data_IF_214598744606
#
_entry.id   IF_214598744606
#
_cell.length_a   1.000
_cell.length_b   1.000
_cell.length_c   1.000
_cell.angle_alpha   90.00
_cell.angle_beta   90.00
_cell.angle_gamma   90.00
#
_symmetry.space_group_name_H-M   'P 1'
#
loop_
_entity.id
_entity.type
_entity.pdbx_description
1 polymer ?
#
# COMPACT_ATOMS: atom_id res chain seq x y z
N UNK A 1 53.34 -14.97 81.54
CA UNK A 1 53.89 -15.11 80.34
C UNK A 1 53.04 -14.80 79.59
N UNK A 2 54.19 -14.33 78.08
CA UNK A 2 53.22 -13.75 76.63
C UNK A 2 52.55 -12.95 76.83
N UNK A 3 52.79 -11.83 76.30
CA UNK A 3 52.77 -10.71 74.96
C UNK A 3 52.34 -11.35 73.87
N UNK A 4 51.61 -10.56 73.21
CA UNK A 4 51.62 -10.34 71.65
C UNK A 4 50.98 -9.00 71.40
N UNK A 5 51.38 -7.86 70.73
CA UNK A 5 51.08 -6.34 70.19
C UNK A 5 50.49 -7.00 68.55
N UNK A 6 49.93 -5.95 68.50
CA UNK A 6 49.68 -5.57 66.72
C UNK A 6 48.54 -4.95 66.85
N UNK A 7 48.40 -3.77 65.97
CA UNK A 7 48.77 -2.87 65.09
C UNK A 7 47.96 -2.08 64.31
N UNK A 8 47.43 -0.96 64.25
CA UNK A 8 47.26 0.18 63.22
C UNK A 8 46.22 -0.52 61.98
N UNK A 9 44.77 -0.01 61.51
CA UNK A 9 45.09 1.35 60.51
C UNK A 9 43.76 1.52 60.22
N UNK A 10 43.23 2.87 60.42
CA UNK A 10 42.28 3.08 60.22
C UNK A 10 42.05 3.63 58.35
N UNK A 11 41.04 3.23 57.86
CA UNK A 11 40.39 3.46 56.47
C UNK A 11 39.53 4.30 56.40
N UNK A 12 39.53 5.47 56.29
CA UNK A 12 38.66 6.10 55.47
C UNK A 12 38.33 5.76 54.14
N UNK A 13 36.90 6.00 53.65
CA UNK A 13 36.60 5.47 52.48
C UNK A 13 35.69 7.23 52.37
N UNK A 14 36.38 7.61 51.54
CA UNK A 14 35.03 8.91 50.96
C UNK A 14 34.76 8.28 49.77
N UNK A 15 33.59 7.74 49.60
CA UNK A 15 32.58 7.52 48.77
C UNK A 15 32.09 8.81 48.08
N UNK A 16 32.68 9.29 46.63
CA UNK A 16 31.89 10.75 45.93
C UNK A 16 30.79 10.22 45.45
N UNK A 17 29.67 11.25 45.48
CA UNK A 17 28.39 10.98 45.01
C UNK A 17 28.55 11.35 43.50
N UNK A 18 28.95 11.27 42.54
CA UNK A 18 28.37 11.33 41.34
C UNK A 18 27.35 11.72 41.47
N UNK A 19 26.70 12.75 41.21
CA UNK A 19 25.11 12.98 40.48
C UNK A 19 25.26 13.11 38.54
N UNK A 20 24.91 11.89 38.86
CA UNK A 20 24.58 11.20 36.95
C UNK A 20 23.69 12.29 36.23
N UNK A 21 23.50 13.14 35.61
CA UNK A 21 22.69 14.15 34.63
C UNK A 21 21.51 12.92 34.22
N UNK A 22 20.54 12.75 34.86
CA UNK A 22 18.98 11.78 33.92
C UNK A 22 18.81 12.35 32.87
N UNK A 23 19.43 12.59 31.80
CA UNK A 23 19.46 13.34 30.34
C UNK A 23 17.92 12.51 30.06
N UNK A 24 16.90 13.44 30.43
CA UNK A 24 15.02 12.73 30.09
C UNK A 24 15.43 12.13 28.65
N UNK A 25 15.12 10.68 28.44
CA UNK A 25 15.06 10.47 26.85
C UNK A 25 13.57 11.05 26.65
N UNK A 26 13.25 11.10 25.51
CA UNK A 26 11.56 11.07 25.17
C UNK A 26 11.24 10.44 25.61
N UNK A 27 9.92 10.21 26.26
CA UNK A 27 9.09 9.08 26.24
C UNK A 27 8.78 8.56 24.85
N UNK A 28 9.37 7.14 24.75
CA UNK A 28 8.96 6.65 23.37
C UNK A 28 7.32 6.72 23.59
N UNK A 29 6.54 6.76 22.77
CA UNK A 29 4.92 6.58 23.06
C UNK A 29 4.69 5.01 22.67
N UNK A 30 3.69 4.74 23.51
CA UNK A 30 2.96 3.38 23.66
C UNK A 30 3.50 2.66 22.26
N UNK A 31 4.28 2.01 21.94
CA UNK A 31 4.67 1.50 20.78
C UNK A 31 3.76 -0.10 21.11
N UNK A 32 2.36 -0.05 20.45
CA UNK A 32 1.75 -1.57 20.80
C UNK A 32 2.16 -2.69 20.29
N UNK A 33 2.55 -3.38 20.63
CA UNK A 33 4.23 -4.55 19.74
C UNK A 33 2.58 -5.18 19.00
N UNK A 34 3.70 -5.33 17.51
CA UNK A 34 2.89 -5.39 16.21
C UNK A 34 2.60 -4.56 15.45
N UNK A 35 2.08 -3.16 15.98
CA UNK A 35 1.91 -1.93 14.40
C UNK A 35 2.66 -2.05 13.74
N UNK A 36 2.33 -1.13 12.58
CA UNK A 36 3.47 -0.86 11.13
C UNK A 36 4.20 0.71 12.24
N UNK A 37 5.52 0.28 11.62
CA UNK A 37 6.42 1.27 11.94
C UNK A 37 6.73 2.33 10.88
N UNK A 38 6.28 3.47 10.77
CA UNK A 38 6.77 4.77 9.89
C UNK A 38 7.80 5.64 10.53
N UNK A 39 9.01 5.45 9.92
CA UNK A 39 9.98 6.26 9.35
C UNK A 39 10.24 7.27 8.47
N UNK A 40 11.00 8.46 8.54
CA UNK A 40 11.68 8.90 7.56
C UNK A 40 13.20 9.16 7.05
N UNK A 41 13.25 9.21 6.16
CA UNK A 41 15.16 9.40 6.01
C UNK A 41 14.95 10.48 4.57
N UNK A 42 15.11 12.12 4.71
CA UNK A 42 15.70 12.72 3.77
C UNK A 42 13.91 13.05 3.45
N UNK A 43 13.55 12.75 1.82
CA UNK A 43 12.30 13.12 1.55
C UNK A 43 11.48 11.80 1.24
N UNK A 44 12.24 10.52 1.63
CA UNK A 44 11.52 9.42 1.86
C UNK A 44 10.72 9.04 3.00
N UNK A 45 9.61 8.68 3.05
CA UNK A 45 8.76 8.07 4.28
C UNK A 45 8.36 6.50 4.06
N UNK A 46 9.03 5.64 4.96
CA UNK A 46 9.30 4.30 4.90
C UNK A 46 8.02 3.62 5.98
N UNK A 47 7.04 3.17 5.53
CA UNK A 47 5.75 2.20 6.37
C UNK A 47 6.41 0.76 6.27
N UNK A 48 6.51 -0.40 7.50
CA UNK A 48 6.86 -1.09 7.76
C UNK A 48 6.14 -2.23 8.94
N UNK A 49 5.27 -2.95 8.26
CA UNK A 49 4.28 -3.31 9.14
C UNK A 49 5.43 -5.20 9.94
N UNK A 50 5.09 -5.15 10.48
CA UNK A 50 5.70 -6.78 11.19
C UNK A 50 5.30 -7.74 10.07
N UNK A 51 5.56 -8.95 10.08
CA UNK A 51 5.06 -10.17 9.23
C UNK A 51 4.70 -11.39 10.14
N UNK A 52 3.13 -10.99 10.33
CA UNK A 52 1.98 -11.11 11.28
C UNK A 52 0.78 -10.62 10.68
N UNK A 53 -0.29 -12.07 11.03
CA UNK A 53 -1.30 -11.79 9.95
C UNK A 53 -2.29 -11.25 10.72
N UNK A 54 -1.99 -9.90 10.33
CA UNK A 54 -3.03 -9.09 11.29
C UNK A 54 -3.64 -7.87 9.87
N UNK A 55 -4.79 -7.61 9.60
CA UNK A 55 -5.37 -6.58 8.67
C UNK A 55 -4.91 -4.91 8.83
N UNK A 56 -4.28 -4.64 8.19
CA UNK A 56 -3.92 -3.08 8.37
C UNK A 56 -4.63 -2.32 7.39
N UNK A 57 -4.89 -1.28 8.00
CA UNK A 57 -5.50 0.22 7.08
C UNK A 57 -4.39 1.23 7.37
N UNK A 58 -3.61 1.36 6.18
CA UNK A 58 -2.98 2.62 6.00
C UNK A 58 -3.30 3.91 4.81
N UNK A 59 -3.23 4.87 5.51
CA UNK A 59 -3.30 5.99 4.69
C UNK A 59 -2.48 7.23 4.71
N UNK A 60 -2.17 7.57 3.56
CA UNK A 60 -1.46 8.69 3.30
C UNK A 60 -1.58 9.61 2.84
N UNK A 61 -1.95 11.08 3.33
CA UNK A 61 -2.16 12.30 3.39
C UNK A 61 -1.63 13.35 4.74
N UNK A 62 -1.75 14.63 3.22
CA UNK A 62 -1.54 16.06 3.81
C UNK A 62 -2.53 16.23 4.54
N UNK A 63 -1.83 16.98 5.88
CA UNK A 63 -2.37 17.77 6.54
C UNK A 63 -1.43 19.28 6.93
N UNK A 64 -2.31 20.20 6.82
CA UNK A 64 -1.32 21.69 6.75
C UNK A 64 0.02 21.23 6.09
N UNK A 65 0.03 21.05 4.78
CA UNK A 65 1.41 20.96 4.21
C UNK A 65 2.72 20.10 4.57
N UNK A 66 1.67 19.29 5.64
CA UNK A 66 2.92 18.59 6.17
C UNK A 66 2.29 16.76 5.90
N UNK A 67 2.92 15.79 5.51
CA UNK A 67 2.69 14.24 5.15
C UNK A 67 2.60 13.37 6.38
N UNK A 68 0.98 13.11 6.66
CA UNK A 68 0.67 12.16 7.98
C UNK A 68 0.85 10.94 7.18
N UNK A 69 0.68 9.66 8.35
CA UNK A 69 0.34 8.61 8.41
C UNK A 69 -0.87 8.42 8.96
N UNK A 70 -1.87 7.76 8.56
CA UNK A 70 -3.27 7.31 9.51
C UNK A 70 -3.56 5.79 9.19
N UNK A 71 -3.31 5.20 10.40
CA UNK A 71 -3.98 3.45 10.38
C UNK A 71 -3.31 3.77 11.83
N UNK A 72 -3.74 2.30 12.23
CA UNK A 72 -2.92 1.91 13.82
C UNK A 72 -1.53 1.94 13.05
N UNK A 73 -0.62 2.84 13.62
CA UNK A 73 0.59 3.01 13.50
C UNK A 73 1.68 4.00 14.41
N UNK A 74 2.94 4.04 14.22
CA UNK A 74 3.88 3.74 15.62
C UNK A 74 4.80 4.97 14.60
N UNK A 75 5.42 5.91 15.06
CA UNK A 75 6.24 6.78 14.62
C UNK A 75 7.49 6.17 14.63
N UNK A 76 8.42 5.89 13.88
CA UNK A 76 10.13 5.69 13.74
C UNK A 76 10.83 7.13 14.13
N UNK A 77 12.01 7.04 13.99
CA UNK A 77 12.95 7.51 13.03
C UNK A 77 12.12 8.81 12.17
N UNK A 78 12.77 10.23 12.53
CA UNK A 78 12.22 11.42 11.67
C UNK A 78 10.54 11.65 10.96
N UNK A 79 10.19 11.05 12.29
CA UNK A 79 8.96 11.35 12.18
C UNK A 79 8.19 11.00 13.90
N UNK A 80 6.62 11.69 13.89
CA UNK A 80 6.45 12.36 15.45
C UNK A 80 5.10 11.32 15.90
N UNK A 81 5.10 11.00 16.93
CA UNK A 81 3.33 10.35 17.12
C UNK A 81 2.35 11.50 17.17
N UNK A 82 1.18 11.58 16.69
CA UNK A 82 0.18 12.43 17.21
C UNK A 82 -0.44 11.95 17.72
N UNK A 83 -1.15 10.72 17.22
CA UNK A 83 -1.74 9.93 18.17
C UNK A 83 -2.17 8.17 17.95
N UNK A 84 -2.37 7.67 18.63
CA UNK A 84 -2.09 5.88 18.44
C UNK A 84 -2.49 5.67 16.73
N UNK A 85 -3.34 6.19 16.07
CA UNK A 85 -3.59 6.53 14.71
C UNK A 85 -3.26 7.20 13.87
N UNK A 86 -2.45 7.79 14.03
CA UNK A 86 -1.69 9.19 13.36
C UNK A 86 -0.35 9.50 13.90
N UNK A 87 0.44 9.17 12.28
CA UNK A 87 2.06 9.74 12.57
C UNK A 87 2.09 11.22 11.56
N UNK A 88 3.21 12.14 12.31
CA UNK A 88 3.32 13.21 11.29
C UNK A 88 5.29 13.08 10.84
N UNK A 89 5.20 12.68 9.29
CA UNK A 89 6.72 12.80 9.25
C UNK A 89 6.97 14.00 8.45
N UNK A 90 6.55 15.28 8.14
CA UNK A 90 6.55 16.53 7.66
C UNK A 90 6.47 16.63 6.46
N UNK A 91 7.10 18.25 6.38
CA UNK A 91 6.37 18.25 4.74
C UNK A 91 8.17 18.12 4.03
N UNK A 92 7.93 17.98 2.54
CA UNK A 92 8.97 18.14 1.32
C UNK A 92 9.27 16.16 1.25
N UNK A 93 7.81 15.53 1.72
CA UNK A 93 7.94 14.38 1.24
C UNK A 93 7.76 13.71 0.13
N UNK A 94 8.33 13.51 -1.22
CA UNK A 94 8.52 13.16 -2.39
C UNK A 94 8.05 11.70 -2.45
N UNK A 95 8.14 10.60 -1.65
CA UNK A 95 8.32 9.37 -1.83
C UNK A 95 8.27 8.52 -0.78
N UNK A 96 7.20 7.69 -0.99
CA UNK A 96 7.01 6.46 -0.22
C UNK A 96 6.91 5.54 -0.36
N UNK A 97 7.59 4.27 0.77
CA UNK A 97 7.34 3.12 0.27
C UNK A 97 6.85 2.68 1.31
N UNK A 98 6.04 1.34 1.51
CA UNK A 98 5.08 1.06 2.17
C UNK A 98 5.28 -0.84 2.31
N UNK A 99 5.85 -1.65 3.10
CA UNK A 99 5.83 -3.15 3.08
C UNK A 99 4.69 -3.10 4.22
N UNK A 100 3.70 -3.88 3.72
CA UNK A 100 2.00 -4.00 4.75
C UNK A 100 2.13 -5.45 5.71
N UNK A 101 2.97 -6.23 5.22
CA UNK A 101 3.47 -7.95 5.49
C UNK A 101 2.66 -8.86 5.20
N UNK A 102 2.07 -9.08 6.56
CA UNK A 102 0.77 -10.56 6.64
C UNK A 102 -0.23 -9.92 6.89
N UNK A 103 -1.17 -10.11 6.16
CA UNK A 103 -2.85 -10.11 6.86
C UNK A 103 -3.51 -9.71 5.42
N UNK A 104 -5.16 -9.23 5.39
CA UNK A 104 -5.59 -8.44 4.26
C UNK A 104 -5.66 -6.95 4.24
N UNK A 105 -4.63 -6.35 3.96
CA UNK A 105 -4.26 -5.19 4.12
C UNK A 105 -4.83 -3.99 3.12
N UNK A 106 -4.77 -3.06 3.46
CA UNK A 106 -5.73 -1.89 2.53
C UNK A 106 -4.30 -0.58 2.49
N UNK A 107 -4.04 -0.33 1.36
CA UNK A 107 -3.24 0.87 1.43
C UNK A 107 -4.02 2.15 0.53
N UNK A 108 -3.76 3.23 0.95
CA UNK A 108 -4.57 4.40 0.20
C UNK A 108 -3.50 5.25 0.09
N UNK A 109 -2.98 6.38 -0.83
CA UNK A 109 -2.52 7.79 -0.78
C UNK A 109 -3.03 8.84 -1.44
N UNK A 110 -3.60 10.02 -0.78
CA UNK A 110 -4.61 11.23 -1.05
C UNK A 110 -3.41 11.91 -1.64
N UNK A 111 -2.25 11.59 -1.43
CA UNK A 111 -1.09 12.91 -1.98
C UNK A 111 -0.70 12.14 -3.22
N UNK A 112 0.08 13.54 -4.18
CA UNK A 112 1.13 12.82 -4.75
C UNK A 112 2.50 12.39 -4.83
N UNK A 113 2.49 11.06 -4.58
CA UNK A 113 3.98 10.77 -4.00
C UNK A 113 4.32 9.55 -5.06
N UNK A 114 6.07 8.85 -5.26
CA UNK A 114 6.19 7.64 -5.52
C UNK A 114 6.95 6.46 -4.92
N UNK A 115 6.83 5.47 -5.61
CA UNK A 115 7.56 4.50 -4.49
C UNK A 115 6.89 3.47 -4.65
N UNK A 116 7.08 2.39 -3.57
CA UNK A 116 6.80 0.94 -3.99
C UNK A 116 5.59 0.65 -2.70
N UNK A 117 4.68 -0.03 -2.87
CA UNK A 117 3.57 -0.30 -1.88
C UNK A 117 3.90 -1.89 -2.55
N UNK A 118 4.31 -2.68 -1.16
CA UNK A 118 4.24 -4.23 -1.39
C UNK A 118 3.40 -4.80 -0.35
N UNK A 119 2.23 -5.65 -0.54
CA UNK A 119 1.22 -6.06 -0.18
C UNK A 119 1.78 -7.06 1.32
N UNK A 120 2.41 -7.72 0.59
CA UNK A 120 2.98 -8.94 1.07
C UNK A 120 2.57 -10.54 0.98
N UNK A 121 1.78 -10.88 2.13
CA UNK A 121 0.85 -12.27 2.02
C UNK A 121 -0.34 -11.89 2.48
N UNK A 122 -1.24 -12.27 1.87
CA UNK A 122 -2.95 -12.36 1.87
C UNK A 122 -3.49 -11.75 1.26
N UNK A 123 -4.88 -11.52 0.76
CA UNK A 123 -5.83 -10.86 -0.16
C UNK A 123 -5.38 -9.08 0.14
N UNK A 124 -4.51 -8.06 -0.22
CA UNK A 124 -4.47 -6.72 -0.09
C UNK A 124 -5.29 -5.83 -1.08
N UNK A 125 -5.51 -4.86 -0.44
CA UNK A 125 -5.88 -3.71 -1.61
C UNK A 125 -6.01 -2.41 -1.73
N UNK A 126 -5.44 -2.06 -2.78
CA UNK A 126 -4.36 -0.78 -2.83
C UNK A 126 -5.83 0.02 -3.39
N UNK A 127 -6.35 1.16 -2.42
CA UNK A 127 -6.74 2.13 -3.64
C UNK A 127 -6.30 3.23 -4.21
N UNK A 128 -6.55 3.13 -5.32
CA UNK A 128 -5.27 3.85 -6.46
C UNK A 128 -6.30 5.64 -7.09
N UNK A 129 -5.35 6.30 -7.37
CA UNK A 129 -5.91 7.17 -8.13
C UNK A 129 -6.86 8.20 -7.27
N UNK A 130 -6.84 8.26 -5.95
CA UNK A 130 -7.60 9.26 -5.31
C UNK A 130 -6.95 10.69 -4.74
N UNK A 131 -6.05 10.28 -5.02
CA UNK A 131 -5.52 11.97 -4.90
C UNK A 131 -5.40 13.08 -5.98
N UNK A 132 -5.84 13.68 -6.00
CA UNK A 132 -5.84 15.34 -7.11
C UNK A 132 -5.08 15.65 -7.93
N UNK A 133 -3.55 15.40 -6.47
CA UNK A 133 -2.04 15.03 -7.52
C UNK A 133 -2.25 13.56 -7.78
N UNK A 134 -1.77 13.39 -9.12
CA UNK A 134 -1.33 11.95 -9.43
C UNK A 134 -0.14 11.45 -8.67
N UNK A 135 0.10 10.15 -8.67
CA UNK A 135 0.97 9.28 -7.95
C UNK A 135 2.00 8.41 -9.39
N UNK A 136 2.68 8.41 -8.34
CA UNK A 136 3.80 7.08 -9.53
C UNK A 136 3.87 5.89 -8.24
N UNK A 137 3.25 5.09 -7.74
CA UNK A 137 3.55 4.43 -7.03
C UNK A 137 3.63 2.69 -7.82
N UNK A 138 4.74 2.34 -7.28
CA UNK A 138 4.48 0.97 -7.86
C UNK A 138 3.71 -0.04 -6.81
N UNK A 139 2.70 -0.73 -7.44
CA UNK A 139 2.17 -1.73 -6.55
C UNK A 139 2.26 -3.54 -6.29
N UNK A 140 2.75 -3.86 -5.13
CA UNK A 140 3.23 -5.04 -5.39
C UNK A 140 2.38 -6.10 -4.97
N UNK A 141 1.56 -7.32 -5.55
CA UNK A 141 0.38 -7.98 -4.38
C UNK A 141 1.00 -8.89 -3.46
N UNK A 142 2.25 -9.53 -4.37
CA UNK A 142 2.70 -10.54 -3.22
C UNK A 142 1.82 -11.72 -3.30
N UNK A 143 1.79 -12.29 -2.40
CA UNK A 143 1.26 -13.92 -2.22
C UNK A 143 -0.71 -13.87 -1.51
N UNK A 144 -0.97 -14.12 -2.70
CA UNK A 144 -2.69 -14.15 -2.28
C UNK A 144 -3.53 -13.62 -2.97
N UNK A 145 -4.48 -12.63 -3.25
CA UNK A 145 -5.57 -12.60 -4.19
C UNK A 145 -5.80 -10.95 -3.81
N UNK A 146 -4.83 -10.25 -4.68
CA UNK A 146 -4.54 -8.61 -4.44
C UNK A 146 -5.28 -7.87 -5.38
N UNK A 147 -5.63 -6.92 -5.04
CA UNK A 147 -7.39 -5.69 -5.68
C UNK A 147 -5.90 -4.37 -5.79
N UNK A 148 -5.54 -4.19 -7.21
CA UNK A 148 -5.64 -2.79 -7.34
C UNK A 148 -7.12 -2.03 -7.61
N UNK A 149 -7.45 -0.91 -6.91
CA UNK A 149 -9.23 -0.58 -7.35
C UNK A 149 -9.02 0.87 -7.37
N UNK A 150 -9.02 1.13 -8.60
CA UNK A 150 -9.80 2.85 -9.00
C UNK A 150 -10.96 3.41 -9.29
N UNK A 151 -11.65 2.82 -8.66
CA UNK A 151 -13.44 3.09 -8.85
C UNK A 151 -13.79 4.38 -7.97
N UNK A 152 -12.58 5.05 -7.26
CA UNK A 152 -12.56 6.20 -6.78
C UNK A 152 -11.81 7.28 -7.47
N UNK A 153 -10.98 6.94 -7.98
CA UNK A 153 -10.23 8.11 -9.23
C UNK A 153 -10.35 9.05 -9.56
N UNK A 154 -12.37 9.22 -10.26
CA UNK A 154 -12.88 10.23 -10.43
C UNK A 154 -12.95 10.51 -12.08
N UNK A 155 -12.37 9.93 -12.88
CA UNK A 155 -11.59 9.85 -14.15
C UNK A 155 -11.22 8.76 -14.72
N UNK A 156 -11.47 8.50 -16.10
CA UNK A 156 -10.86 6.82 -16.65
C UNK A 156 -9.58 6.76 -16.35
N UNK A 157 -9.46 5.60 -16.44
CA UNK A 157 -7.88 5.49 -16.11
C UNK A 157 -7.50 4.24 -17.16
N UNK A 158 -5.95 4.38 -17.65
CA UNK A 158 -5.35 3.06 -18.33
C UNK A 158 -4.66 2.20 -17.36
N UNK A 159 -4.71 1.10 -17.08
CA UNK A 159 -3.85 0.08 -16.68
C UNK A 159 -3.33 -1.10 -17.60
N UNK A 160 -2.14 -0.89 -17.65
CA UNK A 160 -1.65 -2.48 -18.53
C UNK A 160 -0.73 -3.11 -17.52
N UNK A 161 -0.73 -4.78 -17.41
CA UNK A 161 0.01 -4.91 -16.37
C UNK A 161 1.38 -5.37 -17.10
N UNK A 162 2.12 -4.69 -17.90
CA UNK A 162 3.44 -4.56 -18.46
C UNK A 162 4.44 -4.84 -17.81
N UNK A 163 4.83 -3.97 -16.26
CA UNK A 163 6.04 -3.68 -15.84
C UNK A 163 5.93 -1.82 -16.37
N UNK A 164 5.52 -1.25 -16.80
CA UNK A 164 5.68 -0.22 -17.44
C UNK A 164 4.47 1.35 -16.40
N UNK A 165 5.61 2.14 -15.58
CA UNK A 165 5.15 2.67 -15.06
C UNK A 165 4.44 4.45 -15.89
N UNK A 166 3.15 3.59 -16.37
CA UNK A 166 2.00 4.53 -17.27
C UNK A 166 0.92 4.19 -16.78
N UNK A 167 0.36 3.48 -15.95
CA UNK A 167 -0.85 3.27 -15.27
C UNK A 167 -1.55 4.41 -14.37
N UNK A 168 -2.83 3.91 -14.45
CA UNK A 168 -3.58 5.15 -13.42
C UNK A 168 -4.49 5.96 -14.67
N UNK A 169 -5.03 6.90 -13.76
CA UNK A 169 -5.79 8.25 -14.81
C UNK A 169 -4.23 9.12 -15.66
N UNK A 170 -4.65 8.99 -17.15
CA UNK A 170 -3.73 9.21 -18.26
C UNK A 170 -3.22 10.34 -17.99
N UNK A 171 -1.70 10.68 -17.97
CA UNK A 171 -1.31 11.86 -17.86
C UNK A 171 -0.93 12.85 -16.26
N UNK A 172 -1.70 12.21 -15.93
CA UNK A 172 -2.04 12.27 -14.13
C UNK A 172 -1.06 11.55 -13.37
N UNK A 173 -1.32 9.79 -13.45
CA UNK A 173 -0.80 9.51 -12.54
C UNK A 173 0.36 8.88 -13.91
N UNK A 174 1.66 8.22 -12.95
CA UNK A 174 2.38 7.20 -13.54
C UNK A 174 2.64 5.50 -12.66
N UNK A 175 1.23 5.41 -12.12
CA UNK A 175 1.47 4.08 -10.94
C UNK A 175 2.24 3.26 -12.11
N UNK A 176 2.22 1.73 -11.71
CA UNK A 176 2.82 0.59 -12.27
C UNK A 176 2.18 -0.71 -11.51
N UNK A 177 1.24 -1.39 -11.90
CA UNK A 177 0.88 -2.07 -11.14
C UNK A 177 1.59 -3.56 -11.85
N UNK A 178 1.92 -4.21 -10.53
CA UNK A 178 2.59 -5.29 -10.89
C UNK A 178 1.75 -6.49 -11.50
N UNK A 179 2.39 -7.42 -12.45
CA UNK A 179 2.26 -8.49 -12.68
C UNK A 179 1.81 -9.82 -11.68
N UNK A 180 1.85 -9.69 -10.42
CA UNK A 180 1.04 -10.27 -9.26
C UNK A 180 -0.03 -9.80 -8.70
N UNK A 181 -0.37 -8.71 -9.10
CA UNK A 181 -1.84 -8.51 -8.50
C UNK A 181 -2.92 -9.03 -9.31
N UNK A 182 -4.06 -10.10 -8.67
CA UNK A 182 -4.38 -10.65 -9.36
C UNK A 182 -5.86 -10.14 -9.94
N UNK A 183 -6.63 -8.49 -9.45
CA UNK A 183 -7.36 -8.19 -9.45
C UNK A 183 -7.09 -6.28 -9.83
N UNK A 184 -7.97 -6.39 -11.29
CA UNK A 184 -7.57 -4.60 -11.51
C UNK A 184 -8.88 -4.32 -11.64
N UNK A 185 -9.57 -3.11 -10.87
CA UNK A 185 -10.77 -2.57 -11.10
C UNK A 185 -10.82 -1.17 -11.49
N UNK A 186 -11.48 -0.99 -12.93
CA UNK A 186 -11.72 0.24 -13.18
C UNK A 186 -12.66 1.50 -12.25
N UNK A 187 -13.23 2.21 -13.27
CA UNK A 187 -13.86 3.11 -12.73
C UNK A 187 -15.70 3.54 -13.26
N UNK A 188 -16.40 4.42 -12.78
CA UNK A 188 -17.51 4.50 -13.83
C UNK A 188 -17.42 5.15 -14.91
N UNK A 189 -16.59 5.22 -15.81
CA UNK A 189 -15.85 5.96 -17.17
C UNK A 189 -15.75 4.77 -17.97
N UNK A 190 -14.97 5.50 -18.66
CA UNK A 190 -14.39 4.72 -20.00
C UNK A 190 -13.30 3.78 -20.16
N UNK A 191 -12.39 3.16 -19.11
CA UNK A 191 -11.46 2.36 -19.10
C UNK A 191 -10.94 1.38 -19.87
N UNK A 192 -9.58 1.38 -20.23
CA UNK A 192 -8.80 0.47 -20.74
C UNK A 192 -8.04 -0.34 -19.38
N UNK A 193 -8.24 -1.31 -19.74
CA UNK A 193 -7.77 -2.83 -18.08
C UNK A 193 -7.46 -3.44 -19.33
N UNK A 194 -5.90 -4.19 -19.26
CA UNK A 194 -5.06 -4.85 -19.72
C UNK A 194 -4.41 -5.65 -18.66
N UNK A 195 -4.86 -6.69 -18.42
CA UNK A 195 -4.33 -8.24 -18.36
C UNK A 195 -2.44 -8.70 -18.72
N UNK A 196 -2.31 -9.52 -18.28
CA UNK A 196 -0.66 -10.18 -18.48
C UNK A 196 -0.77 -11.46 -18.88
N UNK A 197 0.00 -11.96 -18.98
CA UNK A 197 0.62 -13.83 -18.76
C UNK A 197 0.15 -14.62 -18.13
N UNK A 198 -0.93 -14.32 -16.97
CA UNK A 198 -1.32 -15.27 -15.60
C UNK A 198 -2.78 -15.05 -15.12
N UNK A 199 -3.73 -15.75 -14.49
CA UNK A 199 -4.96 -15.69 -14.42
C UNK A 199 -5.03 -13.97 -13.64
N UNK A 200 -5.78 -13.45 -14.48
CA UNK A 200 -6.31 -12.18 -14.28
C UNK A 200 -7.91 -11.71 -13.98
N UNK A 201 -8.24 -10.79 -13.02
CA UNK A 201 -9.71 -10.51 -12.59
C UNK A 201 -9.43 -8.79 -13.46
N UNK A 202 -10.49 -8.45 -14.55
CA UNK A 202 -10.56 -7.48 -14.86
C UNK A 202 -12.13 -7.39 -14.75
N UNK A 203 -12.32 -5.80 -13.84
CA UNK A 203 -13.57 -5.17 -13.48
C UNK A 203 -13.65 -3.77 -14.11
N UNK A 204 -14.68 -4.26 -15.04
CA UNK A 204 -15.01 -2.72 -15.92
C UNK A 204 -15.52 -1.40 -14.86
N UNK A 205 -17.04 -2.04 -14.55
CA UNK A 205 -17.88 -1.76 -13.90
C UNK A 205 -18.44 -0.38 -14.81
N UNK A 206 -18.65 0.74 -14.64
CA UNK A 206 -19.34 1.45 -15.80
C UNK A 206 -18.59 2.51 -16.51
N UNK A 207 -19.14 2.28 -17.87
CA UNK A 207 -18.55 2.61 -19.05
C UNK A 207 -18.45 2.13 -20.13
N UNK A 208 -18.14 2.52 -21.43
CA UNK A 208 -17.42 1.61 -22.49
C UNK A 208 -15.98 1.29 -22.66
N UNK A 209 -16.03 0.30 -22.03
CA UNK A 209 -14.35 -0.14 -21.29
C UNK A 209 -14.00 -0.72 -22.81
N UNK A 210 -12.90 -1.21 -22.55
CA UNK A 210 -11.65 -2.22 -22.93
C UNK A 210 -11.04 -2.70 -21.75
N UNK A 211 -11.26 -4.03 -22.41
CA UNK A 211 -10.97 -5.27 -21.60
C UNK A 211 -10.27 -6.04 -22.18
N UNK A 212 -9.18 -6.70 -22.02
CA UNK A 212 -8.11 -7.40 -22.92
C UNK A 212 -7.14 -7.94 -21.45
N UNK A 213 -7.56 -9.53 -21.62
CA UNK A 213 -6.92 -10.38 -20.36
C UNK A 213 -6.19 -11.04 -21.22
N UNK A 214 -5.32 -10.75 -22.24
CA UNK A 214 -4.11 -11.58 -23.08
C UNK A 214 -4.06 -12.96 -22.65
N UNK A 215 -3.01 -13.29 -21.54
CA UNK A 215 -3.57 -15.09 -21.48
C UNK A 215 -3.20 -15.48 -19.77
N UNK A 216 -3.75 -16.43 -19.65
CA UNK A 216 -4.12 -16.78 -18.30
C UNK A 216 -5.52 -17.89 -18.66
N UNK A 217 -5.69 -17.89 -17.16
CA UNK A 217 -7.27 -18.20 -17.02
C UNK A 217 -7.71 -16.67 -16.59
N UNK A 218 -8.61 -16.07 -17.37
CA UNK A 218 -8.92 -14.69 -17.03
C UNK A 218 -10.60 -14.89 -16.52
N UNK A 219 -11.06 -13.69 -15.34
CA UNK A 219 -12.39 -13.53 -15.21
C UNK A 219 -12.46 -12.10 -15.52
N UNK A 220 -13.29 -11.62 -16.81
CA UNK A 220 -13.66 -9.98 -17.15
C UNK A 220 -14.61 -10.02 -16.63
N UNK A 221 -15.18 -8.85 -16.04
CA UNK A 221 -16.57 -8.73 -15.61
C UNK A 221 -16.54 -6.91 -16.44
N UNK A 222 -17.42 -7.44 -17.15
CA UNK A 222 -18.16 -6.25 -18.30
C UNK A 222 -19.50 -5.89 -17.50
N UNK A 223 -19.93 -5.93 -17.07
CA UNK A 223 -21.64 -6.10 -16.88
C UNK A 223 -21.76 -4.34 -16.18
N UNK A 224 -22.62 -3.69 -16.32
CA UNK A 224 -23.01 -2.45 -16.12
C UNK A 224 -24.47 -2.19 -16.17
N UNK A 225 -25.13 -1.13 -15.35
CA UNK A 225 -26.24 -1.08 -14.70
C UNK A 225 -26.54 -0.42 -15.53
N UNK A 226 -26.41 0.29 -16.61
CA UNK A 226 -27.00 1.02 -18.21
C UNK A 226 -27.30 0.04 -19.61
N UNK A 227 -26.22 -1.26 -18.85
CA UNK A 227 -26.19 -2.24 -20.40
C UNK A 227 -25.03 -0.98 -21.46
N UNK A 228 -24.03 -0.50 -21.34
CA UNK A 228 -23.29 0.45 -22.63
C UNK A 228 -22.33 -0.49 -22.75
N UNK A 229 -22.59 -0.55 -23.78
CA UNK A 229 -21.47 -1.45 -24.80
C UNK A 229 -20.40 -1.31 -24.60
N UNK A 230 -19.65 -2.41 -24.13
CA UNK A 230 -18.02 -1.77 -23.81
C UNK A 230 -17.38 -2.19 -25.25
N UNK A 231 -16.23 -1.45 -25.60
CA UNK A 231 -14.83 -0.80 -26.84
C UNK A 231 -14.92 -2.54 -26.96
N UNK A 232 -14.29 -3.43 -26.06
CA UNK A 232 -13.53 -4.61 -26.21
C UNK A 232 -13.83 -5.39 -24.88
N UNK A 233 -14.03 -6.41 -25.14
CA UNK A 233 -13.76 -7.59 -24.16
C UNK A 233 -13.75 -8.74 -24.65
N UNK A 234 -11.98 -8.74 -25.00
CA UNK A 234 -10.97 -10.19 -25.15
C UNK A 234 -11.04 -10.87 -24.10
N UNK A 235 -10.92 -12.03 -24.04
CA UNK A 235 -10.39 -12.79 -22.68
C UNK A 235 -9.02 -13.37 -23.43
N UNK A 236 -8.58 -13.45 -24.55
CA UNK A 236 -7.58 -13.67 -24.75
C UNK A 236 -7.25 -15.23 -24.81
N UNK A 237 -6.12 -15.59 -24.06
CA UNK A 237 -5.49 -17.20 -24.56
C UNK A 237 -5.96 -17.81 -22.89
N UNK A 238 -6.32 -19.14 -22.66
CA UNK A 238 -6.34 -19.94 -21.50
C UNK A 238 -8.07 -20.29 -21.54
N UNK A 239 -8.43 -20.79 -20.33
CA UNK A 239 -9.94 -20.86 -19.90
C UNK A 239 -10.51 -19.59 -19.10
N UNK A 240 -11.20 -19.05 -20.01
CA UNK A 240 -11.26 -17.70 -19.58
C UNK A 240 -13.06 -17.59 -19.10
N UNK A 241 -13.86 -16.81 -18.50
CA UNK A 241 -14.88 -16.26 -18.39
C UNK A 241 -15.43 -15.12 -18.44
N UNK A 242 -16.31 -14.54 -19.14
CA UNK A 242 -16.71 -13.36 -19.30
C UNK A 242 -18.21 -13.38 -18.72
N UNK A 243 -18.26 -12.19 -18.15
CA UNK A 243 -19.75 -11.58 -17.51
C UNK A 243 -20.03 -10.56 -17.98
N UNK A 244 -21.00 -10.18 -19.06
CA UNK A 244 -21.31 -9.04 -19.63
C UNK A 244 -22.61 -9.08 -20.33
N UNK A 245 -22.76 -7.24 -20.49
CA UNK A 245 -24.30 -7.06 -20.90
C UNK A 245 -24.41 -7.39 -22.04
N UNK A 246 -25.92 -7.44 -22.34
CA UNK A 246 -26.63 -8.63 -23.78
C UNK A 246 -25.80 -7.68 -25.51
N UNK A 247 -25.60 -6.22 -24.81
CA UNK A 247 -24.83 -5.22 -25.89
C UNK A 247 -23.02 -5.33 -26.34
N UNK A 248 -22.73 -6.48 -25.29
CA UNK A 248 -21.17 -6.80 -25.70
C UNK A 248 -21.30 -7.74 -26.48
N UNK A 249 -20.18 -8.08 -26.46
CA UNK A 249 -20.03 -8.97 -27.86
C UNK A 249 -18.17 -9.88 -27.43
N UNK A 250 -18.41 -10.29 -26.44
CA UNK A 250 -16.87 -11.09 -26.31
C UNK A 250 -16.18 -11.54 -27.14
N UNK A 251 -15.07 -11.49 -27.12
CA UNK A 251 -14.29 -12.47 -28.45
C UNK A 251 -13.24 -13.23 -27.18
N UNK A 252 -12.95 -14.64 -27.36
CA UNK A 252 -11.80 -15.29 -27.25
C UNK A 252 -11.87 -15.93 -25.95
N UNK A 253 -13.34 -15.85 -25.05
CA UNK A 253 -14.01 -16.69 -24.13
C UNK A 253 -14.71 -18.13 -24.48
N UNK A 254 -14.02 -19.03 -23.39
CA UNK A 254 -14.72 -19.78 -23.35
C UNK A 254 -16.06 -20.00 -22.92
N UNK A 255 -16.19 -19.29 -21.80
CA UNK A 255 -17.83 -19.35 -20.46
C UNK A 255 -18.05 -17.93 -20.83
N UNK A 256 -19.11 -17.55 -21.70
CA UNK A 256 -20.00 -16.06 -21.22
C UNK A 256 -21.59 -15.92 -20.60
N UNK A 257 -21.41 -15.17 -19.56
CA UNK A 257 -22.68 -15.02 -18.85
C UNK A 257 -23.38 -13.64 -19.49
N UNK A 258 -24.37 -13.52 -19.69
CA UNK A 258 -25.14 -12.31 -19.96
C UNK A 258 -26.27 -12.15 -19.14
#
# INVERSE_FOLDING_TARGET
MNSIKRGVTRVALLGGLAAGVLAAMPAAGNAVAGEPTVTRSGVTVTITAPNIARADNVTVQEVSGRLHVFGAVVAGTGCTTVSANEVNCGSGVTTVNAALGAGNDRFSSLVGVRGTVDGGTGGDVFLAGRGFRGTGLTYVGGGGADTVDYGSSGTPVKVSKNGAADDGRPGVDLDNVASDVETVRGTVGADTLIGHSGADTLIGDQGADTLDGKGGDDVIDARDVQGTKDTLVDCGTGTDQAFADQADAPVSCETVSK
#
